data_IF_397032857240
#
_entry.id   IF_397032857240
#
_cell.length_a   1.000
_cell.length_b   1.000
_cell.length_c   1.000
_cell.angle_alpha   90.00
_cell.angle_beta   90.00
_cell.angle_gamma   90.00
#
_symmetry.space_group_name_H-M   'P 1'
#
loop_
_entity.id
_entity.type
_entity.pdbx_description
1 polymer ?
#
# COMPACT_ATOMS: atom_id res chain seq x y z
N UNK A 1 19.83 6.38 14.51
CA UNK A 1 18.94 7.04 14.30
C UNK A 1 19.44 7.81 12.76
N UNK A 2 20.39 7.24 12.03
CA UNK A 2 20.72 7.67 10.85
C UNK A 2 20.09 7.35 9.39
N UNK A 3 19.15 6.42 9.60
CA UNK A 3 18.48 5.80 8.61
C UNK A 3 17.35 5.44 8.28
N UNK A 4 16.65 6.51 8.88
CA UNK A 4 15.49 6.97 8.57
C UNK A 4 15.01 8.22 8.32
N UNK A 5 16.23 9.00 7.95
CA UNK A 5 15.96 10.09 7.32
C UNK A 5 16.04 9.77 5.49
N UNK A 6 16.92 8.85 5.20
CA UNK A 6 16.96 8.76 3.97
C UNK A 6 16.07 8.06 3.32
N UNK A 7 15.10 7.79 3.80
CA UNK A 7 13.74 7.30 3.49
C UNK A 7 12.56 8.38 2.92
N UNK A 8 12.89 9.50 3.73
CA UNK A 8 12.20 10.73 3.41
C UNK A 8 12.21 11.53 2.60
N UNK A 9 13.88 11.35 1.72
CA UNK A 9 14.63 11.53 0.98
C UNK A 9 14.25 11.17 -0.65
N UNK A 10 13.42 9.68 -0.45
CA UNK A 10 13.41 8.75 -1.66
C UNK A 10 12.28 9.18 -2.32
N UNK A 11 11.06 10.33 -1.45
CA UNK A 11 10.22 10.25 -2.74
C UNK A 11 10.42 11.29 -3.59
N UNK A 12 10.20 11.48 -4.77
CA UNK A 12 10.55 12.28 -6.11
C UNK A 12 9.72 13.76 -5.47
N UNK A 13 8.75 13.85 -4.60
CA UNK A 13 8.31 15.28 -4.14
C UNK A 13 9.32 16.08 -3.26
N UNK A 14 10.38 15.17 -2.22
CA UNK A 14 10.84 16.14 -0.50
C UNK A 14 12.28 16.20 -2.05
N UNK A 15 12.58 15.50 -3.19
CA UNK A 15 13.86 16.13 -3.90
C UNK A 15 14.21 17.00 -4.47
N UNK A 16 12.80 17.29 -5.07
CA UNK A 16 11.96 18.50 -5.80
C UNK A 16 12.22 19.59 -4.71
N UNK A 17 11.27 19.46 -3.62
CA UNK A 17 11.15 20.70 -2.71
C UNK A 17 12.96 20.65 -1.78
N UNK A 18 13.55 19.99 -1.76
CA UNK A 18 14.98 20.25 -1.22
C UNK A 18 16.21 20.59 -2.33
N UNK A 19 15.60 20.38 -3.28
CA UNK A 19 16.77 20.86 -4.56
C UNK A 19 16.09 22.24 -4.80
N UNK A 20 14.89 22.46 -4.65
CA UNK A 20 14.28 23.97 -4.64
C UNK A 20 14.98 24.87 -3.08
N UNK A 21 14.59 23.80 -2.15
CA UNK A 21 15.31 24.36 -0.78
C UNK A 21 16.35 24.82 -1.08
N UNK A 22 17.64 23.76 -1.67
CA UNK A 22 18.95 24.25 -1.59
C UNK A 22 19.60 25.00 -2.35
N UNK A 23 18.77 25.42 -3.77
CA UNK A 23 18.93 26.49 -4.82
C UNK A 23 18.49 27.86 -3.86
N UNK A 24 17.20 28.15 -3.40
CA UNK A 24 16.84 29.09 -2.54
C UNK A 24 17.90 29.76 -1.59
N UNK A 25 18.75 28.37 -0.55
CA UNK A 25 19.61 28.67 0.09
C UNK A 25 20.71 29.32 -0.69
N UNK A 26 21.30 28.71 -1.51
CA UNK A 26 22.73 28.88 -2.07
C UNK A 26 22.05 30.37 -3.19
N UNK A 27 21.29 30.85 -3.43
CA UNK A 27 20.72 32.49 -3.49
C UNK A 27 20.98 33.72 -2.80
N UNK A 28 20.68 32.65 -1.43
CA UNK A 28 20.95 34.07 -0.07
C UNK A 28 22.43 33.89 -0.10
N UNK A 29 23.13 32.64 -0.13
CA UNK A 29 24.38 32.95 0.22
C UNK A 29 25.45 33.61 -0.66
N UNK A 30 25.16 33.56 -1.69
CA UNK A 30 25.75 34.26 -2.68
C UNK A 30 25.67 35.78 -3.01
N UNK A 31 25.35 36.83 -1.50
CA UNK A 31 25.12 38.25 -2.13
C UNK A 31 24.77 38.67 -2.93
N UNK A 32 24.05 37.76 -3.96
CA UNK A 32 23.66 38.54 -5.20
C UNK A 32 21.99 38.15 -5.52
N UNK A 33 21.57 38.40 -4.44
CA UNK A 33 20.25 38.61 -4.62
C UNK A 33 19.76 39.93 -3.78
N UNK A 34 20.20 41.07 -4.15
CA UNK A 34 19.51 41.95 -3.87
C UNK A 34 17.62 42.56 -3.43
N UNK A 35 17.50 43.30 -3.85
CA UNK A 35 15.97 43.87 -3.87
C UNK A 35 14.95 42.55 -4.58
N UNK A 36 15.18 42.13 -5.61
CA UNK A 36 14.74 41.30 -6.23
C UNK A 36 14.67 39.20 -5.38
N UNK A 37 15.04 39.20 -4.31
CA UNK A 37 14.54 38.14 -3.52
C UNK A 37 13.09 37.80 -3.66
N UNK A 38 12.28 38.33 -3.60
CA UNK A 38 10.55 38.11 -3.31
C UNK A 38 10.21 37.74 -5.42
N UNK A 39 10.64 38.67 -6.30
CA UNK A 39 10.08 37.98 -7.71
C UNK A 39 10.68 36.52 -7.79
N UNK A 40 11.84 36.47 -7.53
CA UNK A 40 12.49 35.04 -7.99
C UNK A 40 11.77 33.88 -6.94
N UNK A 41 11.32 34.25 -5.40
CA UNK A 41 10.73 33.21 -4.37
C UNK A 41 9.40 32.64 -5.22
N UNK A 42 8.67 34.13 -5.69
CA UNK A 42 7.33 34.15 -6.33
C UNK A 42 7.51 32.93 -7.72
N UNK A 43 7.94 33.38 -8.47
CA UNK A 43 8.15 32.51 -9.74
C UNK A 43 8.82 31.49 -9.17
N UNK A 44 9.57 31.00 -8.95
CA UNK A 44 9.93 29.41 -8.53
C UNK A 44 8.93 28.69 -7.29
N UNK A 45 7.61 29.78 -7.06
CA UNK A 45 6.50 28.96 -6.11
C UNK A 45 5.50 28.63 -7.41
N UNK A 46 5.38 29.79 -8.16
CA UNK A 46 4.19 28.90 -9.04
C UNK A 46 5.10 28.38 -10.19
N UNK A 47 6.06 28.33 -10.48
CA UNK A 47 6.66 27.08 -11.31
C UNK A 47 6.82 25.75 -10.42
N UNK A 48 7.08 25.82 -9.41
CA UNK A 48 6.15 24.30 -8.53
C UNK A 48 5.02 24.35 -8.49
N UNK A 49 3.92 25.37 -8.30
CA UNK A 49 2.57 24.89 -8.20
C UNK A 49 1.76 24.63 -9.55
N UNK A 50 2.60 25.32 -10.76
CA UNK A 50 2.24 25.19 -12.29
C UNK A 50 3.25 23.27 -12.20
N UNK A 51 4.02 22.80 -11.75
CA UNK A 51 4.76 21.25 -12.13
C UNK A 51 3.84 20.08 -11.63
N UNK A 52 3.13 20.67 -10.22
CA UNK A 52 2.48 19.88 -9.56
C UNK A 52 1.13 19.30 -10.52
N UNK A 53 0.94 18.44 -10.46
CA UNK A 53 -0.26 17.60 -11.20
C UNK A 53 -1.39 17.89 -10.31
N UNK A 54 -2.60 18.41 -10.87
CA UNK A 54 -3.47 18.99 -10.12
C UNK A 54 -4.26 17.79 -9.58
N UNK A 55 -4.53 18.02 -8.76
CA UNK A 55 -5.66 17.01 -7.76
C UNK A 55 -6.82 17.06 -8.03
N UNK A 56 -7.10 16.43 -9.52
CA UNK A 56 -8.58 17.04 -10.43
C UNK A 56 -9.82 16.41 -9.26
N UNK A 57 -10.01 17.31 -8.62
CA UNK A 57 -11.61 16.22 -8.10
C UNK A 57 -12.70 16.05 -9.23
N UNK A 58 -12.39 14.77 -9.39
CA UNK A 58 -13.71 14.18 -10.38
C UNK A 58 -15.26 13.48 -9.15
N UNK A 59 -15.86 14.74 -10.19
CA UNK A 59 -17.32 14.16 -9.26
C UNK A 59 -18.01 13.24 -9.78
N UNK A 60 -17.78 12.61 -11.17
CA UNK A 60 -18.21 11.70 -11.97
C UNK A 60 -17.59 10.06 -10.64
N UNK A 61 -18.46 9.44 -10.51
CA UNK A 61 -18.17 7.69 -9.57
C UNK A 61 -16.65 7.24 -10.51
N UNK A 62 -15.59 7.16 -10.29
CA UNK A 62 -14.47 6.68 -10.94
C UNK A 62 -14.96 5.06 -11.75
N UNK A 63 -13.97 5.28 -12.74
CA UNK A 63 -14.50 3.86 -13.36
C UNK A 63 -14.29 2.89 -12.57
N UNK A 64 -15.04 1.78 -12.01
CA UNK A 64 -14.44 0.57 -11.13
C UNK A 64 -13.23 0.15 -11.59
N UNK A 65 -13.20 -0.13 -12.74
CA UNK A 65 -11.86 -0.73 -13.43
C UNK A 65 -10.67 -0.06 -13.50
N UNK A 66 -11.13 1.19 -13.54
CA UNK A 66 -9.56 2.11 -13.25
C UNK A 66 -9.31 2.26 -12.21
N UNK A 67 -10.03 1.95 -11.47
CA UNK A 67 -10.11 2.35 -9.26
C UNK A 67 -9.08 0.73 -8.70
N UNK A 68 -9.46 -0.38 -9.62
CA UNK A 68 -8.87 -1.39 -8.76
C UNK A 68 -7.62 -1.80 -9.56
N UNK A 69 -7.71 -1.14 -11.28
CA UNK A 69 -6.44 -1.48 -11.65
C UNK A 69 -5.80 -0.43 -11.18
N UNK A 70 -5.64 0.32 -11.11
CA UNK A 70 -4.74 1.39 -9.62
C UNK A 70 -4.01 0.43 -8.48
N UNK A 71 -5.50 -0.09 -7.46
CA UNK A 71 -5.38 -0.96 -7.03
C UNK A 71 -4.26 -1.76 -6.83
N UNK A 72 -4.23 -2.90 -8.22
CA UNK A 72 -3.69 -3.41 -8.46
C UNK A 72 -2.04 -3.62 -8.35
N UNK A 73 -2.33 -2.40 -9.14
CA UNK A 73 -0.51 -1.78 -9.49
C UNK A 73 0.46 -1.39 -8.49
N UNK A 74 -0.32 -1.19 -7.63
CA UNK A 74 -0.25 -0.53 -6.29
C UNK A 74 0.52 -1.79 -5.37
N UNK A 75 -0.21 -2.81 -5.67
CA UNK A 75 0.42 -4.09 -4.76
C UNK A 75 1.02 -4.71 -5.13
N UNK A 76 1.16 -4.67 -6.58
CA UNK A 76 2.58 -5.57 -7.50
C UNK A 76 3.96 -4.60 -7.35
N UNK A 77 4.00 -2.96 -7.28
CA UNK A 77 4.64 -1.95 -6.75
C UNK A 77 5.31 -2.73 -5.56
N UNK A 78 4.52 -3.05 -4.40
CA UNK A 78 4.53 -3.74 -3.39
C UNK A 78 5.33 -4.83 -3.17
N UNK A 79 4.90 -5.79 -3.82
CA UNK A 79 5.19 -7.19 -3.82
C UNK A 79 7.07 -6.87 -4.39
N UNK A 80 6.99 -6.58 -5.72
CA UNK A 80 8.30 -6.08 -5.94
C UNK A 80 9.36 -5.50 -5.36
N UNK A 81 8.98 -4.45 -4.34
CA UNK A 81 9.65 -3.89 -3.29
C UNK A 81 9.67 -4.97 -1.87
N UNK A 82 9.49 -5.62 -1.92
CA UNK A 82 9.17 -7.05 -0.72
C UNK A 82 10.48 -7.87 -1.43
N UNK A 83 10.36 -8.39 -2.31
CA UNK A 83 11.29 -9.35 -3.03
C UNK A 83 12.61 -8.57 -2.99
N UNK A 84 12.64 -6.91 -3.44
CA UNK A 84 13.81 -6.60 -4.05
C UNK A 84 14.52 -6.35 -2.54
N UNK A 85 13.98 -6.81 -1.42
CA UNK A 85 14.25 -6.35 0.04
C UNK A 85 14.10 -7.49 0.75
N UNK A 86 13.95 -8.99 0.14
CA UNK A 86 13.78 -10.41 0.54
C UNK A 86 15.08 -11.05 1.84
N UNK A 87 16.46 -10.39 1.30
CA UNK A 87 17.25 -10.77 2.26
C UNK A 87 16.83 -9.93 3.74
N UNK A 88 16.16 -9.29 3.88
CA UNK A 88 16.31 -8.43 5.07
C UNK A 88 14.96 -8.51 5.85
N UNK A 89 13.95 -9.56 5.06
CA UNK A 89 13.30 -9.97 5.38
C UNK A 89 13.05 -11.39 6.09
N UNK A 90 12.31 -11.62 7.34
CA UNK A 90 12.98 -12.76 8.20
C UNK A 90 11.62 -13.76 7.89
N UNK A 91 12.23 -15.18 7.87
CA UNK A 91 11.46 -16.26 7.37
C UNK A 91 10.66 -16.07 6.51
N UNK A 92 9.71 -16.62 6.47
CA UNK A 92 8.12 -17.24 5.73
C UNK A 92 7.47 -15.80 5.47
N UNK A 93 8.19 -14.52 5.75
CA UNK A 93 7.15 -13.21 6.03
C UNK A 93 7.10 -12.55 4.88
N UNK A 94 7.74 -12.89 3.69
CA UNK A 94 7.56 -12.66 2.09
C UNK A 94 6.90 -13.70 1.45
N UNK A 95 6.61 -14.74 1.95
CA UNK A 95 5.36 -15.59 1.06
C UNK A 95 4.26 -15.20 2.33
N UNK A 96 4.15 -14.97 3.52
CA UNK A 96 2.62 -14.49 4.01
C UNK A 96 2.60 -13.06 3.42
N UNK A 97 3.63 -12.19 2.85
CA UNK A 97 3.18 -11.11 2.00
C UNK A 97 2.15 -11.68 0.71
N UNK A 98 2.77 -12.57 0.01
CA UNK A 98 2.44 -12.95 -1.27
C UNK A 98 1.19 -13.72 -1.08
N UNK A 99 0.73 -14.38 -0.14
CA UNK A 99 -0.64 -15.01 0.31
C UNK A 99 -1.57 -13.64 0.68
N UNK A 100 -1.68 -12.88 1.56
CA UNK A 100 -2.22 -11.81 0.92
C UNK A 100 -2.47 -11.06 0.05
N UNK A 101 -1.33 -10.91 -0.92
CA UNK A 101 -1.44 -10.59 -1.90
C UNK A 101 -2.43 -11.08 -3.53
N UNK A 102 -2.45 -12.61 -2.94
CA UNK A 102 -3.09 -13.16 -4.20
C UNK A 102 -4.48 -13.91 -3.63
N UNK A 103 -5.04 -13.13 -2.46
CA UNK A 103 -6.16 -13.13 -1.75
C UNK A 103 -6.66 -11.96 -2.25
N UNK A 104 -6.08 -10.68 -2.22
CA UNK A 104 -6.98 -9.49 -2.71
C UNK A 104 -6.96 -9.31 -4.12
N UNK A 105 -5.97 -10.04 -4.85
CA UNK A 105 -5.95 -10.31 -6.21
C UNK A 105 -7.34 -11.04 -6.59
N UNK A 106 -7.04 -11.53 -6.47
CA UNK A 106 -8.74 -12.52 -6.67
C UNK A 106 -10.26 -11.61 -6.27
N UNK A 107 -10.20 -11.12 -5.26
CA UNK A 107 -11.13 -10.53 -5.27
C UNK A 107 -11.32 -9.13 -6.00
N UNK A 108 -10.14 -8.06 -6.12
CA UNK A 108 -10.57 -7.76 -7.29
C UNK A 108 -10.64 -7.80 -9.05
N UNK A 109 -10.42 -8.95 -9.27
CA UNK A 109 -10.57 -9.81 -10.72
C UNK A 109 -11.85 -9.05 -11.10
N UNK A 110 -12.98 -9.15 -10.01
CA UNK A 110 -14.59 -8.79 -10.26
C UNK A 110 -14.57 -7.31 -10.03
N UNK A 111 -13.85 -6.23 -10.78
CA UNK A 111 -14.04 -5.24 -9.95
C UNK A 111 -15.57 -4.40 -9.97
N UNK A 112 -16.77 -4.84 -10.60
CA UNK A 112 -17.47 -4.04 -10.76
C UNK A 112 -18.75 -4.77 -9.73
N UNK A 113 -18.21 -6.15 -9.09
CA UNK A 113 -18.66 -6.56 -8.52
C UNK A 113 -18.35 -5.79 -6.78
N UNK A 114 -17.25 -5.94 -6.72
CA UNK A 114 -16.40 -5.16 -5.74
C UNK A 114 -17.30 -3.28 -5.64
N UNK A 115 -17.13 -3.05 -6.35
CA UNK A 115 -17.53 -1.37 -6.59
C UNK A 115 -19.41 -1.50 -6.19
N UNK A 116 -19.65 -2.61 -6.14
CA UNK A 116 -21.08 -3.21 -5.68
C UNK A 116 -21.37 -3.13 -3.94
N UNK A 117 -20.00 -3.14 -3.54
CA UNK A 117 -19.90 -3.47 -2.40
C UNK A 117 -19.10 -2.61 -1.59
N UNK A 118 -19.17 -1.42 -0.79
CA UNK A 118 -18.79 -0.36 -0.09
C UNK A 118 -17.57 -0.68 0.62
N UNK A 119 -17.89 -1.54 1.75
CA UNK A 119 -17.43 -2.40 3.00
C UNK A 119 -16.06 -2.95 2.71
N UNK A 120 -16.75 -4.17 1.62
CA UNK A 120 -15.39 -4.95 1.07
C UNK A 120 -14.59 -4.36 0.37
N UNK A 121 -15.05 -3.81 -0.58
CA UNK A 121 -14.01 -2.07 -0.65
C UNK A 121 -12.99 -1.43 -0.29
N UNK A 122 -13.53 -1.15 0.54
CA UNK A 122 -13.05 0.05 1.53
C UNK A 122 -12.16 -1.13 2.52
N UNK A 123 -12.45 -2.21 2.81
CA UNK A 123 -11.68 -3.21 3.43
C UNK A 123 -10.21 -3.70 2.68
N UNK A 124 -10.48 -4.00 1.78
CA UNK A 124 -9.71 -4.32 0.56
C UNK A 124 -8.13 -2.98 -0.03
N UNK A 125 -9.00 -2.06 0.12
CA UNK A 125 -8.63 -1.13 -0.20
C UNK A 125 -7.53 -0.55 0.71
N UNK A 126 -8.30 -0.20 1.97
CA UNK A 126 -7.26 -0.26 3.23
C UNK A 126 -5.96 -1.60 3.59
N UNK A 127 -6.27 -2.77 3.44
CA UNK A 127 -5.14 -3.93 3.57
C UNK A 127 -3.96 -3.62 2.38
N UNK A 128 -4.50 -3.17 1.29
CA UNK A 128 -3.51 -2.99 0.07
C UNK A 128 -2.91 -1.88 0.33
N UNK A 129 -3.35 -0.60 0.28
CA UNK A 129 -2.79 0.96 0.50
C UNK A 129 -2.44 1.28 1.66
N UNK A 130 -2.72 0.37 2.89
CA UNK A 130 -2.45 1.33 3.85
C UNK A 130 -1.84 0.21 5.39
N UNK A 131 -2.39 -1.27 5.53
CA UNK A 131 -1.57 -1.52 6.42
C UNK A 131 -0.99 -2.98 6.03
N UNK A 132 -0.76 -3.14 5.19
CA UNK A 132 0.14 -4.57 4.56
C UNK A 132 1.31 -3.57 4.16
N UNK A 133 1.18 -2.90 2.97
CA UNK A 133 2.49 -1.63 3.26
C UNK A 133 3.28 -1.34 4.29
N UNK A 134 2.52 -0.53 5.01
CA UNK A 134 2.92 0.31 6.80
C UNK A 134 3.72 -0.89 7.71
N UNK A 135 3.03 -1.89 7.79
CA UNK A 135 3.54 -3.05 8.59
C UNK A 135 5.24 -3.34 7.87
N UNK A 136 5.36 -3.60 6.64
CA UNK A 136 6.12 -4.28 5.69
C UNK A 136 7.61 -2.93 5.87
N UNK A 137 6.89 -1.75 6.02
CA UNK A 137 7.42 -0.43 5.90
C UNK A 137 8.34 -0.11 6.93
N UNK A 138 7.55 -0.56 8.30
CA UNK A 138 7.71 0.11 9.81
C UNK A 138 9.21 -1.05 9.79
N UNK A 139 9.02 -2.43 9.57
CA UNK A 139 9.97 -3.58 10.11
C UNK A 139 11.24 -3.22 9.31
N UNK A 140 10.88 -3.16 7.73
CA UNK A 140 12.16 -2.84 6.92
C UNK A 140 13.10 -1.47 7.42
N UNK A 141 12.27 -0.27 8.10
CA UNK A 141 12.79 0.74 8.16
C UNK A 141 13.73 0.63 9.67
N UNK A 142 13.55 -0.15 10.37
CA UNK A 142 14.31 -0.74 11.22
C UNK A 142 15.95 -0.97 11.51
N UNK A 143 16.77 -0.89 12.28
CA UNK A 143 17.94 -1.21 12.18
C UNK A 143 18.10 -2.95 11.95
N UNK A 144 18.80 -3.41 11.45
CA UNK A 144 18.73 -5.38 11.22
C UNK A 144 19.04 -5.72 13.02
N UNK A 145 20.06 -5.60 14.30
CA UNK A 145 20.66 -5.70 15.13
C UNK A 145 19.53 -5.24 16.22
N UNK A 146 18.45 -4.67 15.44
CA UNK A 146 17.02 -4.49 16.63
C UNK A 146 16.19 -5.00 15.78
N UNK A 147 15.74 -5.66 14.99
CA UNK A 147 14.90 -6.20 14.35
C UNK A 147 14.56 -8.03 14.81
N UNK A 148 15.50 -8.39 15.26
CA UNK A 148 15.87 -9.87 15.63
C UNK A 148 16.28 -9.92 16.98
N UNK A 149 16.31 -9.36 17.93
CA UNK A 149 17.00 -9.42 19.50
C UNK A 149 15.75 -9.06 19.96
N UNK A 150 14.73 -10.28 20.59
CA UNK A 150 13.56 -10.06 21.72
C UNK A 150 14.40 -9.23 22.53
N UNK A 151 13.18 -8.04 23.52
CA UNK A 151 13.54 -7.23 24.44
C UNK A 151 14.16 -7.82 25.83
N UNK A 152 14.79 -7.60 26.33
CA UNK A 152 15.13 -7.62 28.22
C UNK A 152 13.47 -7.38 28.02
N UNK A 153 12.60 -8.79 28.97
CA UNK A 153 10.91 -8.11 29.24
C UNK A 153 10.09 -9.25 28.93
N UNK A 154 10.55 -10.20 28.11
CA UNK A 154 9.82 -11.15 27.46
C UNK A 154 8.83 -10.61 26.14
N UNK A 155 9.01 -9.08 25.68
CA UNK A 155 8.76 -8.70 24.36
C UNK A 155 8.66 -8.80 23.32
N UNK A 156 7.79 -9.58 22.61
CA UNK A 156 8.42 -10.18 21.25
C UNK A 156 8.92 -9.08 20.57
N UNK A 157 10.23 -10.47 19.59
CA UNK A 157 10.58 -9.68 18.56
C UNK A 157 9.72 -8.64 17.39
N UNK A 158 10.54 -7.90 17.05
CA UNK A 158 10.44 -6.69 16.16
C UNK A 158 9.45 -7.48 14.71
N UNK A 159 10.38 -8.95 14.66
CA UNK A 159 10.51 -9.76 14.00
C UNK A 159 8.95 -10.60 14.05
N UNK A 160 8.87 -11.28 15.34
CA UNK A 160 7.70 -12.19 15.77
C UNK A 160 6.73 -10.90 15.53
N UNK A 161 6.66 -9.72 15.85
CA UNK A 161 5.47 -8.76 15.70
C UNK A 161 5.26 -8.82 14.18
N UNK A 162 6.01 -8.32 13.64
CA UNK A 162 5.72 -8.45 11.61
C UNK A 162 4.87 -9.64 11.42
N UNK A 163 5.44 -11.23 11.78
CA UNK A 163 4.75 -11.79 10.93
C UNK A 163 3.17 -12.05 11.78
N UNK A 164 3.15 -11.56 13.48
CA UNK A 164 1.40 -11.41 14.17
C UNK A 164 0.56 -10.92 13.08
N UNK A 165 1.21 -9.42 12.80
CA UNK A 165 0.79 -8.45 11.54
C UNK A 165 0.05 -9.47 10.36
N UNK A 166 1.04 -9.45 9.96
CA UNK A 166 0.88 -10.36 8.96
C UNK A 166 -0.07 -11.84 8.50
N UNK A 167 -0.21 -12.30 10.23
CA UNK A 167 -0.92 -13.57 10.15
C UNK A 167 -2.57 -12.67 10.19
N UNK A 168 -3.11 -11.45 11.06
CA UNK A 168 -3.71 -11.04 11.15
C UNK A 168 -4.31 -10.38 10.01
N UNK A 169 -3.49 -9.72 9.15
CA UNK A 169 -3.58 -9.25 7.59
C UNK A 169 -4.53 -10.39 6.65
N UNK A 170 -3.91 -11.46 6.99
CA UNK A 170 -4.20 -12.75 6.41
C UNK A 170 -5.36 -13.40 6.38
N UNK A 171 -6.06 -12.99 8.10
CA UNK A 171 -7.46 -13.68 8.51
C UNK A 171 -8.17 -12.64 8.27
N UNK A 172 -7.89 -11.07 8.34
CA UNK A 172 -8.86 -10.43 7.65
C UNK A 172 -9.12 -10.32 6.42
N UNK A 173 -8.16 -10.55 5.41
CA UNK A 173 -8.14 -10.49 4.24
C UNK A 173 -9.30 -12.32 3.38
N UNK A 174 -9.07 -13.00 4.29
CA UNK A 174 -9.93 -14.20 3.64
C UNK A 174 -11.39 -13.98 4.27
N UNK A 175 -11.61 -13.53 5.51
CA UNK A 175 -13.01 -13.26 6.01
C UNK A 175 -13.37 -12.29 4.98
N UNK A 176 -12.96 -11.35 4.34
CA UNK A 176 -13.22 -10.10 3.25
C UNK A 176 -13.59 -11.13 1.87
N UNK A 177 -12.82 -11.70 1.63
CA UNK A 177 -12.99 -12.69 0.58
C UNK A 177 -13.91 -13.54 0.67
N UNK A 178 -14.04 -14.46 1.67
CA UNK A 178 -15.03 -15.27 1.74
C UNK A 178 -16.20 -14.53 2.00
N UNK A 179 -16.52 -13.34 2.56
CA UNK A 179 -17.80 -12.48 2.04
C UNK A 179 -17.93 -12.22 1.11
N UNK A 180 -16.91 -11.91 0.49
CA UNK A 180 -17.07 -11.23 -1.33
C UNK A 180 -17.54 -12.70 -2.03
N UNK A 181 -17.26 -13.66 -1.57
CA UNK A 181 -17.83 -14.87 -2.61
C UNK A 181 -19.11 -15.36 -1.74
N UNK A 182 -19.68 -14.77 -0.90
CA UNK A 182 -20.81 -16.19 0.26
C UNK A 182 -21.48 -16.20 -0.93
N UNK A 183 -22.25 -15.30 -1.89
CA UNK A 183 -23.32 -15.44 -2.56
C UNK A 183 -22.89 -16.66 -4.08
N UNK A 184 -21.57 -16.69 -4.36
CA UNK A 184 -21.60 -17.92 -5.65
C UNK A 184 -21.19 -19.21 -5.00
N UNK A 185 -20.89 -19.13 -3.84
CA UNK A 185 -20.74 -20.09 -2.89
C UNK A 185 -22.26 -20.55 -2.67
N UNK A 186 -23.01 -19.99 -2.43
CA UNK A 186 -24.64 -20.19 -2.52
C UNK A 186 -25.11 -20.81 -3.49
N UNK A 187 -25.03 -20.24 -4.41
CA UNK A 187 -25.21 -20.67 -5.98
C UNK A 187 -24.97 -22.14 -6.02
N UNK A 188 -23.50 -22.26 -5.98
CA UNK A 188 -22.89 -23.46 -6.12
C UNK A 188 -23.80 -24.83 -5.29
N UNK A 189 -23.47 -24.23 -3.81
CA UNK A 189 -24.54 -25.33 -3.24
C UNK A 189 -25.90 -25.97 -3.47
N UNK A 190 -26.58 -24.89 -4.08
CA UNK A 190 -27.81 -25.65 -4.67
C UNK A 190 -28.03 -25.70 -5.90
N UNK A 191 -27.51 -25.54 -6.76
CA UNK A 191 -27.02 -26.36 -7.61
C UNK A 191 -26.91 -27.54 -7.65
N UNK A 192 -25.65 -28.08 -6.58
CA UNK A 192 -25.48 -29.14 -6.02
C UNK A 192 -26.65 -29.98 -5.53
N UNK A 193 -27.28 -29.38 -4.31
CA UNK A 193 -28.56 -29.65 -4.25
C UNK A 193 -29.81 -30.22 -5.21
N UNK A 194 -29.68 -29.49 -6.35
CA UNK A 194 -30.75 -29.75 -7.63
C UNK A 194 -30.02 -30.67 -8.08
N UNK A 195 -29.11 -30.89 -8.20
CA UNK A 195 -28.96 -31.75 -9.38
C UNK A 195 -28.65 -33.64 -8.57
N UNK A 196 -28.38 -33.77 -6.64
CA UNK A 196 -28.66 -34.35 -6.14
C UNK A 196 -30.18 -35.30 -6.10
N UNK A 197 -31.32 -34.26 -5.82
CA UNK A 197 -32.26 -33.91 -6.19
C UNK A 197 -32.94 -34.72 -7.24
N UNK A 198 -32.38 -34.62 -8.24
CA UNK A 198 -33.00 -34.87 -9.90
C UNK A 198 -31.82 -35.73 -10.27
N UNK A 199 -31.30 -36.65 -9.61
CA UNK A 199 -30.99 -37.82 -9.65
C UNK A 199 -31.25 -38.88 -9.14
N UNK A 200 -32.18 -38.65 -7.72
CA UNK A 200 -33.08 -39.70 -6.74
C UNK A 200 -33.99 -39.52 -7.75
N UNK A 201 -34.69 -39.04 -8.39
CA UNK A 201 -35.98 -38.70 -8.82
C UNK A 201 -35.81 -39.44 -10.37
N UNK A 202 -35.14 -40.25 -10.66
CA UNK A 202 -34.72 -41.18 -12.03
C UNK A 202 -34.84 -42.39 -11.46
#
# INVERSE_FOLDING_TARGET
>A
MIKRLWRYLGSTKNLVGSAAGLVGMLLYLTDLAGVYWLPVTAGLYAVGALAAPPERVTLIPADPEAEVGGLRSDLDSLLAQVDAQHDRMPGDTVARVHEIAEILAGVMERPTQLAADPEIRHEITRIARLDLPQSVQIYLNLPRWFAVTAHPGGERSATDELLTQLDLLSSSARQAAERFYANDVREQQDLSRYLDERDRER
#
